data_IF_980757160776
#
_entry.id   IF_980757160776
#
_cell.length_a   1.000
_cell.length_b   1.000
_cell.length_c   1.000
_cell.angle_alpha   90.00
_cell.angle_beta   90.00
_cell.angle_gamma   90.00
#
_symmetry.space_group_name_H-M   'P 1'
#
loop_
_entity.id
_entity.type
_entity.pdbx_description
1 polymer ?
#
# COMPACT_ATOMS: atom_id res chain seq x y z
N UNK A 1 -12.35 13.72 17.45
CA UNK A 1 -10.88 13.23 17.76
C UNK A 1 -10.78 11.80 17.98
N UNK A 2 -10.13 11.40 17.13
CA UNK A 2 -9.64 9.82 17.10
C UNK A 2 -8.81 9.78 18.29
N UNK A 3 -8.76 8.74 19.35
CA UNK A 3 -8.20 8.68 20.09
C UNK A 3 -6.83 8.02 20.06
N UNK A 4 -6.09 8.21 20.98
CA UNK A 4 -4.53 7.91 21.11
C UNK A 4 -4.35 6.72 20.34
N UNK A 5 -5.16 5.45 21.41
CA UNK A 5 -4.81 3.98 21.15
C UNK A 5 -5.44 3.91 19.35
N UNK A 6 -6.79 4.41 19.41
CA UNK A 6 -7.54 4.24 17.95
C UNK A 6 -6.69 4.43 16.64
N UNK A 7 -5.97 5.81 16.88
CA UNK A 7 -4.54 6.42 16.05
C UNK A 7 -3.63 5.23 15.63
N UNK A 8 -2.97 4.78 17.14
CA UNK A 8 -2.19 3.62 16.83
C UNK A 8 -2.29 2.51 16.01
N UNK A 9 -4.10 1.84 16.25
CA UNK A 9 -4.28 0.91 15.24
C UNK A 9 -4.31 0.96 14.24
N UNK A 10 -5.14 2.17 13.92
CA UNK A 10 -5.32 2.60 12.23
C UNK A 10 -3.98 2.82 11.52
N UNK A 11 -2.85 3.49 12.14
CA UNK A 11 -2.09 3.92 11.35
C UNK A 11 -0.99 2.88 11.71
N UNK A 12 -0.61 1.87 12.19
CA UNK A 12 0.20 0.68 12.38
C UNK A 12 0.05 -0.41 12.08
N UNK A 13 -0.80 -0.95 12.57
CA UNK A 13 -2.03 -2.36 12.59
C UNK A 13 -2.57 -2.03 11.11
N UNK A 14 -3.35 -1.53 10.87
CA UNK A 14 -4.12 -1.11 9.53
C UNK A 14 -3.78 -0.73 8.26
N UNK A 15 -2.99 0.12 8.29
CA UNK A 15 -1.61 0.89 7.73
C UNK A 15 -1.22 -0.24 7.16
N UNK A 16 -0.58 -0.89 8.07
CA UNK A 16 1.12 -1.84 7.70
C UNK A 16 0.42 -2.86 6.47
N UNK A 17 -0.74 -3.49 6.94
CA UNK A 17 -1.74 -4.40 6.37
C UNK A 17 -1.58 -3.65 4.80
N UNK A 18 -2.57 -2.54 4.83
CA UNK A 18 -2.78 -1.68 3.25
C UNK A 18 -1.38 -1.39 2.67
N UNK A 19 -0.16 -1.07 3.44
CA UNK A 19 1.02 -0.79 2.86
C UNK A 19 1.21 -1.67 2.03
N UNK A 20 1.68 -2.99 2.80
CA UNK A 20 2.42 -4.13 1.95
C UNK A 20 1.67 -4.92 1.16
N UNK A 21 0.43 -5.13 1.39
CA UNK A 21 0.10 -6.60 0.99
C UNK A 21 -0.60 -6.85 -0.40
N UNK A 22 -1.34 -5.39 -1.06
CA UNK A 22 -1.01 -5.18 -2.66
C UNK A 22 0.34 -5.81 -3.76
N UNK A 23 1.11 -5.34 -3.11
CA UNK A 23 2.50 -5.36 -3.56
C UNK A 23 3.18 -6.61 -3.71
N UNK A 24 3.09 -7.41 -2.09
CA UNK A 24 2.98 -8.79 -1.76
C UNK A 24 2.63 -9.80 -2.57
N UNK A 25 1.54 -9.63 -3.12
CA UNK A 25 0.18 -10.46 -3.41
C UNK A 25 0.68 -10.30 -4.97
N UNK A 26 1.71 -9.28 -5.78
CA UNK A 26 1.55 -9.03 -7.25
C UNK A 26 3.10 -10.02 -7.09
N UNK A 27 3.83 -9.93 -6.24
CA UNK A 27 5.14 -10.87 -5.86
C UNK A 27 4.86 -12.26 -5.91
N UNK A 28 3.70 -12.53 -5.43
CA UNK A 28 3.39 -14.07 -5.94
C UNK A 28 3.01 -14.75 -4.65
N UNK A 29 2.36 -13.82 -3.31
CA UNK A 29 2.23 -14.11 -1.81
C UNK A 29 0.63 -14.20 -1.86
N UNK A 30 0.36 -14.90 -1.26
CA UNK A 30 -0.77 -15.08 -0.96
C UNK A 30 -1.53 -15.11 0.72
N UNK A 31 -0.76 -15.26 1.44
CA UNK A 31 -1.35 -14.95 2.56
C UNK A 31 -0.15 -14.12 3.41
N UNK A 32 -0.40 -13.61 4.46
CA UNK A 32 0.18 -12.54 5.49
C UNK A 32 1.39 -13.65 6.63
N UNK A 33 1.08 -14.75 6.51
CA UNK A 33 2.49 -15.38 7.23
C UNK A 33 3.44 -15.43 6.63
N UNK A 34 3.01 -16.03 5.23
CA UNK A 34 3.72 -15.99 4.24
C UNK A 34 4.53 -15.11 4.05
N UNK A 35 4.52 -13.90 3.77
CA UNK A 35 4.86 -12.05 3.38
C UNK A 35 5.91 -11.96 4.76
N UNK A 36 5.54 -12.93 5.96
CA UNK A 36 6.58 -12.30 7.23
C UNK A 36 7.57 -13.23 6.99
N UNK A 37 7.43 -14.44 6.37
CA UNK A 37 8.61 -15.43 6.33
C UNK A 37 9.33 -14.82 5.00
N UNK A 38 9.11 -14.19 4.31
CA UNK A 38 9.73 -13.36 3.23
C UNK A 38 10.61 -12.45 3.92
N UNK A 39 11.92 -11.88 3.78
CA UNK A 39 13.10 -11.20 4.47
C UNK A 39 13.14 -9.54 3.07
N UNK A 40 12.60 -10.04 2.41
CA UNK A 40 12.17 -8.46 1.90
C UNK A 40 11.30 -8.02 1.98
N UNK A 41 9.61 -8.59 2.01
CA UNK A 41 8.89 -7.98 1.94
C UNK A 41 8.53 -8.07 3.79
N UNK A 42 8.80 -8.69 4.65
CA UNK A 42 9.22 -7.95 6.31
C UNK A 42 9.65 -7.09 6.32
N UNK A 43 11.12 -7.22 5.48
CA UNK A 43 11.81 -5.78 5.74
C UNK A 43 11.46 -4.46 5.15
N UNK A 44 11.06 -4.36 4.15
CA UNK A 44 9.94 -3.31 3.34
C UNK A 44 8.81 -2.68 4.92
N UNK A 45 7.71 -3.58 5.15
CA UNK A 45 7.07 -3.68 6.02
C UNK A 45 7.74 -3.01 7.00
N UNK A 46 8.55 -3.20 7.61
CA UNK A 46 9.21 -2.67 8.95
C UNK A 46 9.87 -1.58 8.52
N UNK A 47 10.74 -0.99 7.76
CA UNK A 47 11.06 0.35 7.59
C UNK A 47 10.28 0.75 7.37
N UNK A 48 9.09 0.54 6.34
CA UNK A 48 7.77 1.38 6.39
C UNK A 48 7.40 2.15 7.68
N UNK A 49 7.12 1.22 8.74
CA UNK A 49 6.33 1.25 10.16
C UNK A 49 7.52 1.96 11.00
N UNK A 50 8.83 1.22 10.85
CA UNK A 50 9.79 1.99 12.18
C UNK A 50 10.64 3.52 11.83
N UNK A 51 10.59 3.37 10.06
CA UNK A 51 11.12 4.69 9.57
C UNK A 51 10.50 5.96 9.27
N UNK A 52 9.05 5.75 8.91
CA UNK A 52 7.88 6.43 8.26
C UNK A 52 7.00 6.67 8.77
N UNK A 53 6.19 5.70 9.53
CA UNK A 53 4.95 5.82 10.24
C UNK A 53 5.03 6.03 11.76
N UNK A 54 5.78 5.13 12.40
CA UNK A 54 6.14 5.84 13.75
C UNK A 54 6.71 7.12 14.15
N UNK A 55 7.22 7.66 13.36
CA UNK A 55 7.69 9.40 13.52
C UNK A 55 7.16 10.03 13.51
N UNK A 56 5.67 9.99 12.70
CA UNK A 56 4.78 10.64 12.30
C UNK A 56 3.82 11.00 13.23
N UNK A 57 3.65 9.56 14.52
CA UNK A 57 2.91 9.36 15.66
C UNK A 57 3.03 10.82 16.74
N UNK A 58 2.24 11.36 17.36
CA UNK A 58 2.83 12.41 19.06
C UNK A 58 2.20 10.99 19.47
N UNK A 59 2.59 10.18 20.12
CA UNK A 59 2.75 9.28 21.10
C UNK A 59 3.86 8.57 21.25
N UNK A 60 4.22 8.04 22.35
CA UNK A 60 5.57 7.75 23.18
C UNK A 60 6.10 6.90 22.19
N UNK A 61 6.91 6.97 21.75
CA UNK A 61 8.18 6.02 20.65
C UNK A 61 8.30 4.62 21.13
N UNK A 62 8.39 4.23 22.20
CA UNK A 62 8.45 2.85 22.66
C UNK A 62 7.07 2.36 22.93
N UNK A 63 6.33 3.03 23.46
CA UNK A 63 4.82 2.05 22.94
C UNK A 63 4.59 1.85 22.06
N UNK A 64 4.50 2.62 20.65
CA UNK A 64 4.26 2.68 19.54
C UNK A 64 5.22 1.62 19.19
N UNK A 65 6.49 1.41 19.27
CA UNK A 65 7.45 0.27 19.06
C UNK A 65 6.92 -1.10 19.25
N UNK A 66 6.75 -1.47 21.17
CA UNK A 66 5.93 -2.09 21.46
C UNK A 66 4.93 -2.87 20.54
N UNK A 67 4.51 -1.68 20.31
CA UNK A 67 2.64 -2.19 19.47
C UNK A 67 3.41 -2.77 18.04
N UNK A 68 4.05 -1.92 17.70
CA UNK A 68 4.24 -2.42 15.85
C UNK A 68 5.11 -4.05 16.25
N UNK A 69 5.80 -4.22 17.52
CA UNK A 69 6.68 -5.66 17.10
C UNK A 69 5.34 -6.49 17.28
N UNK A 70 4.35 -6.33 18.30
CA UNK A 70 3.40 -7.37 18.89
C UNK A 70 2.17 -7.36 17.37
N UNK A 71 2.62 -6.32 16.65
CA UNK A 71 1.67 -6.65 15.49
C UNK A 71 1.98 -7.61 14.42
N UNK A 72 3.33 -7.56 14.46
CA UNK A 72 4.56 -8.51 13.46
C UNK A 72 3.90 -9.68 14.04
N UNK A 73 3.85 -10.22 15.51
CA UNK A 73 3.60 -11.24 16.35
C UNK A 73 2.92 -12.03 15.60
N UNK A 74 1.30 -10.87 15.87
CA UNK A 74 -0.07 -11.49 14.63
C UNK A 74 0.08 -11.70 13.42
N UNK A 75 0.94 -11.08 12.70
CA UNK A 75 0.55 -11.64 11.49
C UNK A 75 1.69 -12.85 10.76
N UNK A 76 2.58 -13.32 11.88
CA UNK A 76 3.17 -13.95 11.68
C UNK A 76 2.33 -15.64 12.13
N UNK A 77 1.22 -15.31 13.18
CA UNK A 77 0.21 -16.36 13.93
C UNK A 77 0.25 -17.87 13.01
N UNK A 78 0.64 -18.76 13.41
CA UNK A 78 0.63 -20.12 12.85
C UNK A 78 -0.40 -20.93 12.01
N UNK A 79 -1.70 -20.00 13.14
CA UNK A 79 -2.84 -20.92 13.07
C UNK A 79 -4.10 -20.13 12.10
N UNK A 80 -3.61 -18.88 11.39
CA UNK A 80 -4.09 -18.22 10.85
C UNK A 80 -4.01 -17.98 9.34
N UNK A 81 -4.64 -18.51 8.35
CA UNK A 81 -4.34 -18.53 6.87
C UNK A 81 -5.14 -16.93 6.46
N UNK A 82 -4.58 -15.37 7.04
CA UNK A 82 -5.29 -14.18 6.68
C UNK A 82 -4.64 -14.05 4.99
N UNK A 83 -5.71 -14.63 4.20
CA UNK A 83 -5.24 -13.58 2.70
C UNK A 83 -5.51 -12.62 2.53
N UNK A 84 -4.16 -12.39 1.61
CA UNK A 84 -4.21 -10.99 0.93
C UNK A 84 -5.32 -10.25 0.36
N UNK A 85 -5.87 -11.03 -0.29
CA UNK A 85 -7.16 -11.12 -1.43
C UNK A 85 -7.97 -10.19 -0.44
N UNK A 86 -8.04 -10.82 0.97
CA UNK A 86 -9.01 -10.28 1.79
C UNK A 86 -9.27 -9.35 2.25
N UNK A 87 -7.81 -8.84 2.62
CA UNK A 87 -7.46 -7.55 2.48
C UNK A 87 -7.17 -6.58 2.02
N UNK A 88 -7.09 -6.47 0.23
CA UNK A 88 -7.53 -5.77 -0.83
C UNK A 88 -8.37 -5.22 -0.69
N UNK A 89 -9.49 -5.39 -0.29
CA UNK A 89 -10.91 -5.36 -0.54
C UNK A 89 -10.74 -3.44 0.24
N UNK A 90 -11.53 -2.42 -1.54
CA UNK A 90 -11.62 -1.34 -1.19
C UNK A 90 -10.10 -0.32 -0.54
N UNK A 91 -9.29 -0.84 -1.25
CA UNK A 91 -8.10 -0.30 -0.79
C UNK A 91 -7.66 1.00 -1.07
N UNK A 92 -8.32 1.74 -2.11
CA UNK A 92 -8.66 3.61 -2.34
C UNK A 92 -8.64 3.82 -1.11
N UNK A 93 -9.96 3.77 -0.36
CA UNK A 93 -10.63 4.25 0.74
C UNK A 93 -9.63 3.59 2.37
N UNK A 94 -9.31 2.94 2.12
CA UNK A 94 -8.31 2.42 2.67
C UNK A 94 -7.09 2.98 2.87
N UNK A 95 -6.22 2.96 1.55
CA UNK A 95 -4.68 3.55 1.84
C UNK A 95 -5.46 4.96 1.91
N UNK A 96 -6.23 5.85 1.88
CA UNK A 96 -5.97 7.29 2.00
C UNK A 96 -6.10 7.36 3.26
N UNK A 97 -7.27 6.60 4.01
CA UNK A 97 -7.33 6.64 5.62
C UNK A 97 -6.39 6.04 6.49
N UNK A 98 -5.76 4.91 5.98
CA UNK A 98 -4.81 4.53 7.29
C UNK A 98 -3.28 5.04 6.69
N UNK A 99 -2.71 5.10 5.88
CA UNK A 99 -1.63 5.45 5.21
C UNK A 99 -1.02 7.10 4.67
N UNK A 100 -2.29 7.95 3.86
CA UNK A 100 -2.59 8.75 3.60
C UNK A 100 -1.95 9.47 4.80
N UNK A 101 -2.29 9.73 5.91
CA UNK A 101 -2.06 10.94 6.86
C UNK A 101 -0.52 10.83 7.37
N UNK A 102 0.07 9.33 7.41
CA UNK A 102 1.03 9.11 7.69
C UNK A 102 2.42 9.87 6.45
N UNK A 103 2.03 9.17 5.57
CA UNK A 103 2.41 9.44 4.09
C UNK A 103 2.74 11.62 3.85
N UNK A 104 1.72 12.36 4.48
CA UNK A 104 1.70 13.69 4.33
C UNK A 104 2.44 13.90 5.58
N UNK A 105 2.05 13.64 6.62
CA UNK A 105 3.09 14.30 7.62
C UNK A 105 4.69 13.75 7.62
N UNK A 106 5.10 12.78 7.54
CA UNK A 106 6.12 12.73 7.00
C UNK A 106 7.03 13.16 6.12
N UNK A 107 6.47 13.69 4.89
CA UNK A 107 6.58 14.87 3.94
C UNK A 107 6.77 16.49 4.72
N UNK A 108 5.67 16.49 5.55
CA UNK A 108 5.64 18.43 6.41
C UNK A 108 6.89 18.40 7.35
N UNK A 109 7.60 17.05 7.89
CA UNK A 109 8.46 17.32 9.38
C UNK A 109 9.68 17.33 8.90
N UNK A 110 10.16 16.46 7.32
CA UNK A 110 11.23 15.94 6.62
C UNK A 110 11.48 16.73 5.64
N UNK A 111 10.32 17.37 5.01
CA UNK A 111 10.84 17.77 3.70
C UNK A 111 11.32 16.79 2.19
N UNK A 112 10.90 15.70 2.65
CA UNK A 112 11.68 14.20 1.75
C UNK A 112 10.34 13.70 1.61
N UNK A 113 10.12 12.93 0.15
CA UNK A 113 8.93 11.83 0.15
C UNK A 113 9.62 10.44 1.08
N UNK A 114 8.24 9.67 1.43
CA UNK A 114 8.74 8.44 1.87
C UNK A 114 8.81 7.17 1.09
N UNK A 115 9.54 6.83 0.89
CA UNK A 115 10.80 6.17 0.56
C UNK A 115 9.59 4.39 0.22
N UNK A 116 9.03 3.82 1.51
CA UNK A 116 8.35 2.79 1.71
C UNK A 116 6.97 3.65 1.17
N UNK A 117 6.36 4.38 1.74
CA UNK A 117 5.05 4.62 1.82
C UNK A 117 4.48 5.17 -0.34
N UNK A 118 5.84 5.66 -0.62
CA UNK A 118 5.50 6.04 -2.01
C UNK A 118 5.26 4.87 -2.93
N UNK A 119 6.73 4.02 -2.74
CA UNK A 119 6.29 2.69 -3.37
C UNK A 119 5.38 1.66 -3.08
N UNK A 120 4.58 1.63 -1.55
CA UNK A 120 3.23 0.86 -1.52
C UNK A 120 2.05 2.07 -2.40
N UNK A 121 2.31 3.17 -2.89
CA UNK A 121 1.41 3.92 -3.49
C UNK A 121 1.33 3.49 -4.86
N UNK A 122 2.24 3.43 -5.43
CA UNK A 122 3.00 2.40 -6.52
C UNK A 122 2.10 1.58 -6.73
N UNK A 123 2.60 0.62 -5.39
CA UNK A 123 2.06 -0.60 -5.64
C UNK A 123 0.27 -0.88 -6.03
N UNK A 124 0.31 -0.31 -4.92
CA UNK A 124 -1.74 0.24 -5.39
C UNK A 124 -2.24 0.07 -6.61
N UNK A 125 -1.23 1.17 -7.41
CA UNK A 125 -1.45 1.73 -8.64
C UNK A 125 -1.70 0.25 -9.56
N UNK A 126 -0.06 -0.23 -9.36
CA UNK A 126 -0.07 -1.62 -10.37
C UNK A 126 -0.83 -2.96 -9.55
N UNK A 127 -1.55 -2.85 -8.31
CA UNK A 127 -2.61 -4.23 -8.14
C UNK A 127 -3.72 -3.70 -8.94
N UNK A 128 -4.36 -2.34 -9.27
CA UNK A 128 -5.71 -2.16 -9.95
C UNK A 128 -5.74 -1.81 -11.17
N UNK A 129 -4.36 -2.00 -11.59
CA UNK A 129 -4.38 -2.45 -13.15
C UNK A 129 -3.49 -3.16 -13.78
N UNK A 130 -2.67 -4.16 -13.04
CA UNK A 130 -2.22 -4.83 -13.75
C UNK A 130 -2.43 -5.78 -14.69
N UNK A 131 -2.53 -5.77 -16.02
CA UNK A 131 -2.75 -6.59 -17.29
C UNK A 131 -4.13 -6.62 -16.77
N UNK A 132 -5.07 -5.19 -17.48
CA UNK A 132 -6.66 -5.59 -17.24
C UNK A 132 -7.24 -6.02 -18.27
N UNK A 133 -7.89 -7.10 -17.67
CA UNK A 133 -8.66 -8.12 -18.40
C UNK A 133 -10.70 -7.50 -18.88
N UNK A 134 -10.94 -7.28 -18.01
CA UNK A 134 -12.04 -6.65 -18.42
C UNK A 134 -12.87 -6.27 -17.12
N UNK A 135 -13.73 -5.31 -17.11
CA UNK A 135 -14.94 -4.84 -15.93
C UNK A 135 -15.78 -5.64 -15.82
N UNK A 136 -16.40 -6.55 -14.57
CA UNK A 136 -17.25 -7.19 -14.98
C UNK A 136 -17.96 -6.92 -13.07
N UNK A 137 -19.56 -7.43 -13.02
CA UNK A 137 -19.74 -7.10 -11.41
C UNK A 137 -19.36 -7.34 -10.86
N UNK A 138 -18.63 -8.75 -10.38
CA UNK A 138 -17.98 -9.26 -9.58
C UNK A 138 -16.44 -8.04 -9.61
N UNK A 139 -15.90 -7.13 -10.43
CA UNK A 139 -15.28 -6.45 -10.01
C UNK A 139 -14.13 -6.05 -11.82
N UNK A 140 -13.02 -5.55 -11.37
CA UNK A 140 -11.68 -5.17 -12.13
C UNK A 140 -11.08 -6.46 -12.30
N UNK A 141 -11.42 -7.28 -13.29
CA UNK A 141 -10.38 -8.57 -13.43
C UNK A 141 -9.31 -8.23 -14.38
N UNK A 142 -7.87 -8.39 -13.46
CA UNK A 142 -6.52 -8.22 -13.19
C UNK A 142 -6.14 -9.06 -13.73
N UNK A 143 -4.46 -9.63 -13.79
CA UNK A 143 -3.51 -10.63 -14.07
C UNK A 143 -2.26 -10.28 -13.01
N UNK A 144 -1.56 -11.40 -12.44
CA UNK A 144 -0.71 -11.20 -11.99
C UNK A 144 0.28 -11.31 -12.86
N UNK A 145 1.68 -11.25 -12.63
CA UNK A 145 3.09 -11.54 -13.56
C UNK A 145 2.69 -12.94 -13.99
N UNK A 146 2.89 -14.11 -12.93
CA UNK A 146 2.60 -15.26 -13.49
C UNK A 146 1.28 -15.48 -14.55
N UNK A 147 0.66 -14.63 -14.86
CA UNK A 147 -0.57 -14.69 -15.59
C UNK A 147 -1.76 -15.18 -14.95
N UNK A 148 -2.34 -15.70 -13.63
CA UNK A 148 -3.23 -16.00 -13.10
C UNK A 148 -4.19 -14.87 -13.05
N UNK A 149 -5.33 -14.76 -12.64
CA UNK A 149 -6.28 -13.89 -12.84
C UNK A 149 -6.70 -13.73 -11.31
N UNK A 150 -6.74 -12.66 -10.97
CA UNK A 150 -7.82 -11.87 -9.57
C UNK A 150 -8.19 -10.56 -10.19
N UNK A 151 -9.46 -10.94 -9.41
CA UNK A 151 -10.69 -9.72 -8.99
C UNK A 151 -10.05 -8.69 -8.04
N UNK A 152 -10.36 -7.38 -8.45
CA UNK A 152 -10.01 -6.16 -7.93
C UNK A 152 -11.55 -5.97 -7.33
N UNK A 153 -11.64 -5.94 -6.08
CA UNK A 153 -13.17 -5.02 -5.75
C UNK A 153 -13.05 -3.71 -4.99
N UNK A 154 -13.64 -2.86 -5.21
CA UNK A 154 -13.69 -1.42 -4.88
C UNK A 154 -15.03 -1.03 -4.97
N UNK A 155 -15.30 0.19 -4.73
CA UNK A 155 -16.54 0.88 -5.38
C UNK A 155 -16.50 1.07 -7.17
N UNK A 156 -17.75 1.03 -7.69
CA UNK A 156 -17.90 1.20 -8.94
C UNK A 156 -17.30 2.45 -9.72
N UNK A 157 -17.21 3.43 -9.17
CA UNK A 157 -16.72 4.13 -10.03
C UNK A 157 -15.30 4.50 -10.11
N UNK A 158 -14.34 3.85 -8.88
CA UNK A 158 -13.33 3.72 -8.56
C UNK A 158 -12.63 2.58 -9.99
N UNK A 159 -13.45 1.43 -10.11
CA UNK A 159 -13.09 0.24 -11.00
C UNK A 159 -13.44 0.71 -12.20
N UNK A 160 -14.42 1.70 -12.45
CA UNK A 160 -14.43 2.25 -14.03
C UNK A 160 -13.24 2.91 -14.27
N UNK A 161 -12.93 4.15 -13.23
CA UNK A 161 -11.87 4.98 -13.82
C UNK A 161 -10.33 3.79 -13.75
N UNK A 162 -10.27 3.45 -13.28
CA UNK A 162 -9.12 2.05 -13.97
C UNK A 162 -9.47 1.31 -14.75
N UNK A 163 -10.68 1.14 -14.92
CA UNK A 163 -10.57 0.66 -16.47
C UNK A 163 -10.56 1.20 -17.61
N UNK A 164 -10.93 2.59 -17.34
CA UNK A 164 -11.15 3.75 -18.67
C UNK A 164 -9.40 4.41 -18.90
N UNK A 165 -8.77 4.12 -17.29
CA UNK A 165 -7.43 5.19 -17.90
C UNK A 165 -6.44 4.19 -17.36
N UNK A 166 -6.22 2.84 -17.21
CA UNK A 166 -5.56 2.14 -17.50
C UNK A 166 -3.78 2.65 -16.43
N UNK A 167 -4.09 3.26 -15.37
CA UNK A 167 -3.00 3.53 -14.42
C UNK A 167 -2.32 4.39 -15.32
N UNK A 168 -3.10 5.80 -15.85
CA UNK A 168 -2.43 6.75 -15.96
C UNK A 168 -2.10 7.30 -14.77
N UNK A 169 -0.62 7.83 -14.45
CA UNK A 169 -0.10 7.94 -12.93
C UNK A 169 -1.09 9.34 -12.86
N UNK A 170 -0.92 10.18 -13.20
CA UNK A 170 -1.32 11.28 -13.46
C UNK A 170 -2.45 11.83 -13.48
N UNK A 171 -3.52 10.69 -14.19
CA UNK A 171 -4.87 10.80 -13.71
C UNK A 171 -5.58 10.07 -12.23
N UNK A 172 -4.83 9.17 -11.95
CA UNK A 172 -4.75 8.91 -10.49
C UNK A 172 -4.45 9.68 -9.38
N UNK A 173 -3.15 10.30 -9.68
CA UNK A 173 -3.23 11.35 -8.22
C UNK A 173 -3.90 12.94 -8.47
N UNK A 174 -3.93 13.16 -9.85
CA UNK A 174 -5.02 14.57 -9.88
C UNK A 174 -6.49 14.40 -9.48
N UNK A 175 -6.71 12.76 -9.17
CA UNK A 175 -8.04 12.77 -8.42
C UNK A 175 -8.73 13.07 -7.10
N UNK A 176 -9.09 14.12 -7.23
CA UNK A 176 -9.50 14.56 -5.47
C UNK A 176 -10.74 13.82 -4.98
N UNK A 177 -11.44 13.09 -5.97
CA UNK A 177 -12.21 12.27 -5.45
C UNK A 177 -11.59 10.87 -4.62
N UNK A 178 -10.56 10.70 -5.10
CA UNK A 178 -9.81 9.68 -4.63
C UNK A 178 -9.18 9.93 -3.18
N UNK A 179 -8.30 11.03 -3.53
CA UNK A 179 -7.90 11.58 -1.99
C UNK A 179 -8.21 13.15 -1.28
N UNK A 180 -9.25 13.71 -1.74
CA UNK A 180 -9.78 15.14 -1.31
C UNK A 180 -8.27 15.96 -1.54
N UNK A 181 -7.50 15.80 -2.59
CA UNK A 181 -6.60 16.81 -3.04
C UNK A 181 -5.91 16.36 -4.12
N UNK A 182 -5.20 17.08 -4.94
CA UNK A 182 -4.47 16.74 -6.33
C UNK A 182 -2.85 16.76 -5.40
N UNK A 183 -2.82 15.60 -5.75
CA UNK A 183 -0.77 14.64 -5.21
C UNK A 183 -0.02 15.10 -6.00
N UNK A 184 -0.44 15.44 -7.78
CA UNK A 184 0.80 16.13 -8.31
C UNK A 184 1.25 17.35 -7.65
N UNK A 185 0.44 18.29 -6.57
CA UNK A 185 1.20 19.78 -6.30
C UNK A 185 2.45 18.93 -4.85
N UNK A 186 2.34 17.86 -4.66
CA UNK A 186 3.17 17.25 -4.20
C UNK A 186 4.96 17.18 -4.70
N UNK A 187 6.16 17.99 -4.20
CA UNK A 187 7.06 18.07 -5.08
C UNK A 187 7.52 16.67 -5.45
N UNK A 188 8.17 16.42 -6.40
CA UNK A 188 8.56 15.31 -7.37
C UNK A 188 8.05 13.75 -6.53
N UNK A 189 6.66 13.80 -6.42
CA UNK A 189 5.64 12.73 -6.08
C UNK A 189 5.35 12.22 -7.64
N UNK A 190 4.98 12.55 -8.64
CA UNK A 190 4.83 12.00 -9.39
C UNK A 190 5.36 11.60 -10.61
N UNK A 191 6.69 12.47 -10.68
CA UNK A 191 7.93 11.31 -10.84
C UNK A 191 8.10 10.35 -10.69
N UNK A 192 8.53 10.42 -8.78
CA UNK A 192 8.92 9.14 -8.27
C UNK A 192 8.05 7.78 -8.05
N UNK A 193 6.38 8.18 -8.00
CA UNK A 193 5.79 6.99 -8.23
C UNK A 193 5.60 6.71 -9.93
N UNK A 194 5.86 7.58 -11.25
CA UNK A 194 5.93 6.92 -12.29
C UNK A 194 7.41 5.79 -12.29
N UNK A 195 8.41 6.35 -11.54
CA UNK A 195 9.30 5.22 -11.67
C UNK A 195 9.18 4.29 -10.66
N UNK A 196 8.60 4.53 -9.51
CA UNK A 196 7.85 3.04 -8.50
C UNK A 196 7.50 2.25 -9.43
N UNK A 197 6.52 2.55 -9.99
CA UNK A 197 5.24 1.73 -10.81
C UNK A 197 5.94 1.15 -12.09
N UNK A 198 7.15 1.64 -12.93
CA UNK A 198 7.78 1.40 -13.65
C UNK A 198 8.59 -0.22 -13.31
N UNK A 199 9.47 0.63 -12.29
CA UNK A 199 10.33 -1.14 -11.39
C UNK A 199 9.37 -2.15 -10.90
N UNK A 200 7.93 -1.58 -10.58
CA UNK A 200 7.46 -2.67 -10.26
C UNK A 200 7.22 -4.04 -11.75
N UNK A 201 6.65 -2.96 -12.65
CA UNK A 201 6.27 -3.67 -13.90
C UNK A 201 7.38 -4.39 -14.39
N UNK A 202 8.87 -3.59 -14.22
CA UNK A 202 9.72 -4.27 -15.20
C UNK A 202 10.86 -5.34 -14.23
N UNK A 203 10.54 -5.05 -13.02
CA UNK A 203 11.74 -5.68 -12.63
C UNK A 203 10.39 -6.77 -11.29
N UNK A 204 9.54 -6.37 -11.38
CA UNK A 204 8.83 -7.07 -9.84
C UNK A 204 8.45 -6.52 -9.14
N UNK A 205 7.58 -6.57 -8.38
CA UNK A 205 7.37 -6.50 -6.87
C UNK A 205 7.76 -6.33 -5.85
N UNK A 206 8.53 -7.75 -5.43
CA UNK A 206 9.82 -7.77 -4.58
C UNK A 206 10.93 -7.25 -4.76
N UNK A 207 11.70 -6.86 -6.29
CA UNK A 207 12.61 -6.02 -6.59
C UNK A 207 12.35 -4.84 -5.96
N UNK A 208 11.53 -4.22 -6.51
CA UNK A 208 11.15 -2.98 -5.93
C UNK A 208 10.86 -2.51 -4.68
N UNK A 209 10.00 -3.71 -4.04
CA UNK A 209 10.49 -3.23 -2.33
C UNK A 209 11.71 -3.76 -1.94
N UNK A 210 12.97 -4.27 -2.56
CA UNK A 210 13.80 -4.38 -2.10
C UNK A 210 14.76 -3.08 -2.73
N UNK A 211 14.51 -2.47 -3.27
CA UNK A 211 15.31 -1.29 -3.52
C UNK A 211 14.72 0.03 -2.48
N UNK A 212 13.78 -0.20 -1.74
CA UNK A 212 13.65 0.51 -0.93
C UNK A 212 14.34 0.52 0.74
N UNK A 213 15.18 -0.73 0.62
CA UNK A 213 16.23 -1.03 1.72
C UNK A 213 17.09 -0.69 1.79
#
# INVERSE_FOLDING_TARGET
DMSPYKKRKVRILNGAHTGFVLGAYLAGENIVRDCMNDETIKGFMNKMLYDEVIPTLPLDKNDLMQFASAVQDRFNNPFVDHELMSISLNSTSKWKARNMPSFLEYIKETGKLPECLTMSLAAYIAFYSNDIQSLTDAGLVCKRPAGNEYTVSDDRWVLEFYNDHKALVNAVLTNEKMWDQDLTKIAGLEEKVVADLKKIRTEGAKAAFASCL
#
